data_IF_527297485358
#
_entry.id   IF_527297485358
#
_cell.length_a   1.000
_cell.length_b   1.000
_cell.length_c   1.000
_cell.angle_alpha   90.00
_cell.angle_beta   90.00
_cell.angle_gamma   90.00
#
_symmetry.space_group_name_H-M   'P 1'
#
loop_
_entity.id
_entity.type
_entity.pdbx_description
1 polymer ?
#
# COMPACT_ATOMS: atom_id res chain seq x y z
N UNK A 1 -13.15 -9.39 16.38
CA UNK A 1 -12.95 -8.39 15.34
C UNK A 1 -12.23 -9.13 14.56
N UNK A 2 -12.16 -9.91 13.53
CA UNK A 2 -10.63 -10.51 12.79
C UNK A 2 -9.45 -9.41 12.47
N UNK A 3 -8.12 -9.97 12.90
CA UNK A 3 -7.32 -8.94 12.91
C UNK A 3 -6.89 -8.90 11.56
N UNK A 4 -7.22 -7.32 10.94
CA UNK A 4 -7.23 -7.82 9.22
C UNK A 4 -6.05 -7.94 8.93
N UNK A 5 -5.07 -7.38 9.59
CA UNK A 5 -3.43 -7.82 9.16
C UNK A 5 -3.16 -9.28 8.84
N UNK A 6 -3.97 -10.30 8.95
CA UNK A 6 -3.66 -11.61 8.92
C UNK A 6 -4.65 -12.19 8.19
N UNK A 7 -5.63 -11.11 7.02
CA UNK A 7 -6.42 -11.94 6.01
C UNK A 7 -5.17 -11.82 5.03
N UNK A 8 -5.54 -13.27 4.26
CA UNK A 8 -5.23 -13.50 2.66
C UNK A 8 -5.27 -12.13 2.11
N UNK A 9 -4.54 -12.47 1.17
CA UNK A 9 -4.96 -11.48 -0.40
C UNK A 9 -6.52 -11.60 -0.71
N UNK A 10 -7.05 -12.76 -0.96
CA UNK A 10 -8.36 -12.94 -1.45
C UNK A 10 -9.12 -12.86 -0.48
N UNK A 11 -9.09 -13.17 1.05
CA UNK A 11 -10.44 -12.82 1.92
C UNK A 11 -10.10 -11.39 2.06
N UNK A 12 -9.17 -10.92 1.79
CA UNK A 12 -8.81 -9.28 2.60
C UNK A 12 -9.93 -8.51 0.75
N UNK A 13 -9.96 -9.10 -0.28
CA UNK A 13 -10.38 -8.86 -1.39
C UNK A 13 -11.79 -9.09 -1.33
N UNK A 14 -12.57 -10.09 -1.07
CA UNK A 14 -13.87 -10.35 -0.63
C UNK A 14 -14.23 -9.84 0.70
N UNK A 15 -13.65 -9.51 1.01
CA UNK A 15 -13.98 -8.73 2.51
C UNK A 15 -14.34 -7.17 2.09
N UNK A 16 -13.55 -6.74 1.02
CA UNK A 16 -14.05 -5.06 0.57
C UNK A 16 -14.93 -4.80 -0.76
N UNK A 17 -15.62 -6.28 -1.68
CA UNK A 17 -15.84 -6.41 -2.30
C UNK A 17 -17.69 -6.68 -1.44
N UNK A 18 -17.43 -7.31 -0.08
CA UNK A 18 -18.64 -8.05 0.89
C UNK A 18 -19.03 -6.53 1.34
N UNK A 19 -17.56 -5.53 1.77
CA UNK A 19 -18.01 -4.50 2.50
C UNK A 19 -18.15 -4.15 4.02
N UNK A 20 -17.65 -5.93 4.13
CA UNK A 20 -17.38 -5.83 5.30
C UNK A 20 -16.53 -5.30 6.53
N UNK A 21 -15.86 -4.40 5.45
CA UNK A 21 -14.59 -3.15 6.05
C UNK A 21 -14.39 -2.29 4.60
N UNK A 22 -13.69 -1.15 4.67
CA UNK A 22 -13.09 -0.37 3.68
C UNK A 22 -11.55 -0.65 3.60
N UNK A 23 -11.45 -0.22 2.36
CA UNK A 23 -9.77 0.03 2.22
C UNK A 23 -9.36 0.96 3.21
N UNK A 24 -9.63 1.69 3.80
CA UNK A 24 -8.91 2.90 4.55
C UNK A 24 -9.20 1.83 6.10
N UNK A 25 -9.85 1.30 6.41
CA UNK A 25 -9.64 0.95 7.37
C UNK A 25 -8.53 -0.81 7.67
N UNK A 26 -8.67 -1.22 6.40
CA UNK A 26 -7.48 -1.97 5.92
C UNK A 26 -6.20 -1.63 5.96
N UNK A 27 -5.88 0.07 5.39
CA UNK A 27 -4.50 0.11 5.56
C UNK A 27 -4.48 0.52 6.44
N UNK A 28 -5.38 1.71 7.12
CA UNK A 28 -4.86 2.06 9.05
C UNK A 28 -4.28 0.79 9.64
N UNK A 29 -5.38 -0.27 9.45
CA UNK A 29 -4.63 -1.38 10.26
C UNK A 29 -3.27 -2.12 10.13
N UNK A 30 -2.82 -1.60 8.77
CA UNK A 30 -1.50 -2.30 8.09
C UNK A 30 -0.45 -1.33 9.02
N UNK A 31 -0.80 0.09 9.15
CA UNK A 31 -0.18 1.34 9.36
C UNK A 31 -0.05 0.89 10.70
N UNK A 32 -0.83 0.86 11.68
CA UNK A 32 -0.84 0.49 12.77
C UNK A 32 0.62 -0.73 13.53
N UNK A 33 0.41 -1.54 12.09
CA UNK A 33 0.93 -2.74 12.59
C UNK A 33 2.65 -2.50 12.27
N UNK A 34 2.83 -1.82 11.20
CA UNK A 34 4.16 -0.93 10.89
C UNK A 34 4.56 -0.05 11.74
N UNK A 35 3.83 1.29 12.38
CA UNK A 35 4.14 1.67 13.39
C UNK A 35 4.76 0.77 14.76
N UNK A 36 4.22 -0.03 15.03
CA UNK A 36 4.48 -1.01 16.43
C UNK A 36 5.73 -1.86 16.25
N UNK A 37 5.88 -2.46 15.05
CA UNK A 37 6.77 -3.34 14.36
C UNK A 37 8.16 -2.70 13.81
N UNK A 38 8.28 -2.02 13.28
CA UNK A 38 9.19 -1.51 12.48
C UNK A 38 9.99 -1.20 12.98
N UNK A 39 10.07 -0.19 14.65
CA UNK A 39 11.20 -0.07 14.85
C UNK A 39 12.34 -1.22 15.31
N UNK A 40 11.87 -2.14 15.89
CA UNK A 40 12.33 -3.39 15.72
C UNK A 40 12.93 -4.66 14.72
N UNK A 41 12.06 -4.64 13.52
CA UNK A 41 12.25 -5.35 12.92
C UNK A 41 13.06 -4.53 11.79
N UNK A 42 13.20 -3.15 11.45
CA UNK A 42 13.57 -2.36 9.99
C UNK A 42 13.08 -2.96 8.89
N UNK A 43 12.32 -3.02 8.79
CA UNK A 43 11.59 -3.95 7.27
C UNK A 43 11.33 -2.84 6.78
N UNK A 44 10.78 -1.70 6.45
CA UNK A 44 10.51 -0.50 5.48
C UNK A 44 11.36 0.64 6.35
N UNK A 45 11.83 1.21 4.73
CA UNK A 45 12.66 2.38 4.73
C UNK A 45 11.77 3.41 4.60
N UNK A 46 11.14 3.55 3.99
CA UNK A 46 9.90 4.38 3.98
C UNK A 46 8.83 4.08 4.14
N UNK A 47 8.15 4.69 4.97
CA UNK A 47 6.20 4.81 5.03
C UNK A 47 5.83 6.18 4.47
N UNK A 48 4.88 5.58 3.50
CA UNK A 48 4.01 6.34 2.53
C UNK A 48 2.68 6.84 3.45
N UNK A 49 2.50 7.07 4.59
CA UNK A 49 1.22 6.63 5.36
C UNK A 49 -0.34 7.44 4.68
N UNK A 50 0.40 9.05 4.43
CA UNK A 50 -0.88 9.19 3.77
C UNK A 50 -1.33 9.62 2.67
N UNK A 51 -0.48 8.88 1.59
CA UNK A 51 -0.56 8.65 0.29
C UNK A 51 -0.87 7.23 0.36
N UNK A 52 -0.98 6.11 1.00
CA UNK A 52 -1.69 5.36 1.02
C UNK A 52 -3.10 4.99 1.92
N UNK A 53 -3.35 5.88 2.24
CA UNK A 53 -4.86 6.22 3.11
C UNK A 53 -5.22 7.14 2.04
N UNK A 54 -4.69 8.19 1.17
CA UNK A 54 -5.75 8.58 -0.47
C UNK A 54 -5.71 8.06 -1.10
N UNK A 55 -4.90 6.61 -1.36
CA UNK A 55 -5.56 5.64 -2.40
C UNK A 55 -6.18 5.09 -1.89
N UNK A 56 -6.58 4.46 -0.16
CA UNK A 56 -7.40 3.78 0.06
C UNK A 56 -8.84 4.52 -0.37
N UNK A 57 -8.48 5.58 0.19
CA UNK A 57 -10.18 6.45 -0.05
C UNK A 57 -10.56 6.43 -1.28
N UNK A 58 -9.71 6.74 -2.08
CA UNK A 58 -9.84 6.46 -3.62
C UNK A 58 -10.44 5.25 -4.14
N UNK A 59 -9.90 4.52 -3.77
CA UNK A 59 -10.32 2.53 -4.21
C UNK A 59 -11.90 2.25 -3.23
N UNK A 60 -11.84 2.78 -1.92
CA UNK A 60 -13.14 3.26 -1.41
C UNK A 60 -14.31 3.27 -2.52
N UNK A 61 -13.89 4.75 -2.90
CA UNK A 61 -15.04 5.23 -3.70
C UNK A 61 -15.29 4.55 -5.25
N UNK A 62 -14.25 3.50 -6.00
CA UNK A 62 -14.22 2.96 -7.01
C UNK A 62 -14.97 1.49 -6.73
N UNK A 63 -14.60 1.23 -5.07
CA UNK A 63 -15.76 -0.08 -5.31
C UNK A 63 -17.12 0.31 -5.05
N UNK A 64 -17.34 1.60 -4.24
CA UNK A 64 -19.10 1.78 -4.06
C UNK A 64 -19.16 1.97 -5.18
N UNK A 65 -18.77 2.39 -6.51
CA UNK A 65 -19.30 2.25 -7.79
C UNK A 65 -19.66 1.26 -8.68
N UNK A 66 -18.76 0.17 -7.84
CA UNK A 66 -18.60 -0.88 -8.96
C UNK A 66 -17.82 -1.13 -9.67
N UNK A 67 -16.59 -0.23 -9.74
CA UNK A 67 -15.27 -0.35 -10.64
C UNK A 67 -14.37 -0.93 -10.01
N UNK A 68 -14.73 -1.72 -9.06
CA UNK A 68 -13.66 -2.28 -8.23
C UNK A 68 -12.33 -3.16 -9.37
N UNK A 69 -11.26 -2.97 -9.03
CA UNK A 69 -10.33 -3.94 -10.17
C UNK A 69 -9.48 -5.17 -9.57
N UNK A 70 -9.00 -5.86 -9.69
CA UNK A 70 -8.58 -7.17 -9.62
C UNK A 70 -7.75 -6.69 -8.25
N UNK A 71 -6.90 -5.78 -7.81
CA UNK A 71 -6.45 -5.46 -6.58
C UNK A 71 -6.91 -4.59 -6.08
N UNK A 72 -7.79 -4.13 -6.56
CA UNK A 72 -8.49 -2.82 -5.41
C UNK A 72 -8.54 -2.73 -3.92
N UNK A 73 -8.04 -1.51 -3.57
CA UNK A 73 -8.07 -1.28 -2.00
C UNK A 73 -7.05 -2.30 -1.07
N UNK A 74 -6.56 -3.20 -1.91
CA UNK A 74 -5.12 -4.10 -0.92
C UNK A 74 -3.97 -2.72 -1.15
N UNK A 75 -3.72 -3.20 0.28
CA UNK A 75 -2.37 -2.35 0.74
C UNK A 75 -1.09 -2.85 0.38
N UNK A 76 -0.25 -2.14 0.18
CA UNK A 76 1.13 -3.25 -0.93
C UNK A 76 2.51 -2.29 -0.44
N UNK A 77 3.29 -3.26 0.12
CA UNK A 77 4.97 -2.90 0.42
C UNK A 77 5.46 -2.91 -0.80
N UNK A 78 5.98 -1.94 -1.19
CA UNK A 78 6.90 -2.24 -2.45
C UNK A 78 8.71 -1.95 -1.94
N UNK A 79 9.22 -3.03 -2.76
CA UNK A 79 10.83 -3.00 -2.59
C UNK A 79 11.47 -2.04 -2.92
N UNK A 80 12.47 -1.12 -2.47
CA UNK A 80 13.29 -0.28 -2.35
C UNK A 80 14.03 -0.08 -3.64
N UNK A 81 13.50 -1.07 -4.87
CA UNK A 81 14.20 -0.68 -6.30
C UNK A 81 13.29 -0.76 -7.60
N UNK A 82 12.22 -0.77 -7.13
CA UNK A 82 11.09 -0.53 -8.42
C UNK A 82 10.72 1.25 -7.67
N UNK A 83 11.27 2.03 -8.75
CA UNK A 83 10.68 3.15 -8.70
C UNK A 83 9.44 3.65 -8.37
N UNK A 84 9.24 4.52 -7.69
CA UNK A 84 8.08 5.22 -7.40
C UNK A 84 7.65 6.31 -7.02
N UNK A 85 7.07 6.72 -8.31
CA UNK A 85 7.11 8.33 -8.47
C UNK A 85 6.90 9.19 -7.75
N UNK A 86 7.87 9.97 -7.42
CA UNK A 86 7.89 11.54 -6.33
C UNK A 86 8.12 10.85 -4.85
N UNK A 87 8.49 9.46 -4.65
CA UNK A 87 8.55 8.71 -2.89
C UNK A 87 10.16 8.39 -3.47
N UNK A 88 10.85 8.39 -1.66
CA UNK A 88 12.25 7.34 -2.26
C UNK A 88 12.04 6.41 -2.77
N UNK A 89 13.38 5.89 -3.31
CA UNK A 89 13.53 4.92 -4.00
C UNK A 89 15.11 5.02 -4.13
N UNK A 90 15.91 4.11 -3.32
CA UNK A 90 17.34 4.96 -3.26
C UNK A 90 18.16 3.25 -3.18
N UNK A 91 17.51 2.11 -3.39
CA UNK A 91 18.16 0.96 -3.51
C UNK A 91 19.35 0.28 -1.85
N UNK A 92 18.21 0.71 -1.21
CA UNK A 92 19.06 0.83 0.20
C UNK A 92 20.32 1.15 0.30
N UNK A 93 21.03 1.97 -0.66
CA UNK A 93 22.59 2.69 -1.01
C UNK A 93 22.34 4.38 -0.85
N UNK A 94 23.64 4.48 -0.27
CA UNK A 94 24.04 5.62 0.20
C UNK A 94 24.26 6.52 -1.81
N UNK A 95 24.18 5.60 -2.60
CA UNK A 95 24.91 6.08 -3.96
C UNK A 95 23.54 6.78 -4.74
N UNK A 96 22.46 6.44 -3.89
CA UNK A 96 21.41 7.45 -4.52
C UNK A 96 20.14 8.33 -3.22
N UNK A 97 20.96 8.33 -2.63
CA UNK A 97 20.81 9.68 -1.28
C UNK A 97 20.10 11.10 -2.00
N UNK A 98 18.61 11.20 -1.36
CA UNK A 98 17.97 11.98 -2.28
C UNK A 98 17.52 11.48 -2.89
N UNK A 99 17.49 10.24 -4.04
CA UNK A 99 16.90 10.05 -5.04
C UNK A 99 15.28 9.70 -4.90
N UNK A 100 14.20 10.73 -5.63
CA UNK A 100 13.21 10.68 -5.62
C UNK A 100 12.62 10.40 -7.05
N UNK A 101 12.31 9.06 -7.82
CA UNK A 101 12.51 9.11 -8.96
C UNK A 101 11.26 9.71 -9.94
N UNK A 102 11.55 10.65 -11.10
CA UNK A 102 10.21 11.43 -11.51
C UNK A 102 9.55 10.34 -12.60
N UNK A 103 9.43 9.31 -12.60
CA UNK A 103 9.04 8.06 -13.09
C UNK A 103 8.46 7.08 -12.70
N UNK A 104 7.29 6.39 -12.96
CA UNK A 104 6.95 5.12 -11.81
C UNK A 104 7.51 3.61 -12.81
N UNK A 105 8.13 2.79 -12.31
CA UNK A 105 8.36 1.44 -12.96
C UNK A 105 7.18 0.97 -13.24
N UNK A 106 7.29 0.18 -14.59
CA UNK A 106 6.15 -0.50 -15.11
C UNK A 106 5.41 -1.43 -14.26
N UNK A 107 6.09 -2.21 -13.38
CA UNK A 107 5.40 -2.90 -12.83
C UNK A 107 4.82 -2.04 -11.32
N UNK A 108 5.03 -1.22 -10.96
CA UNK A 108 3.90 -0.46 -9.75
C UNK A 108 2.78 0.27 -10.45
N UNK A 109 3.34 0.74 -11.86
CA UNK A 109 1.99 1.09 -12.41
C UNK A 109 1.46 0.14 -12.94
N UNK A 110 1.37 -0.76 -13.25
CA UNK A 110 0.48 -2.05 -13.25
C UNK A 110 -0.41 -2.30 -12.15
N UNK A 111 0.35 -2.20 -10.63
CA UNK A 111 -0.42 -2.44 -9.67
C UNK A 111 -1.36 -1.11 -9.56
N UNK A 112 -1.07 0.11 -10.22
CA UNK A 112 -1.85 1.50 -9.44
C UNK A 112 -3.24 1.67 -10.69
N UNK A 113 -3.25 0.90 -11.97
CA UNK A 113 -3.90 1.01 -12.57
C UNK A 113 -4.82 -0.75 -12.86
#
# INVERSE_FOLDING_TARGET
MSELTRLTLAEAREGLKAKSFTARELTDAFLVAVDAANPALNAYVTVTADHARAQADASDARIAKGDARPLEGIPLGIKDLFATKGVHTQACSHILDAFQPPYESTVTQNLWD
#
